data_IF_559583491763
#
_entry.id   IF_559583491763
#
_cell.length_a   1.000
_cell.length_b   1.000
_cell.length_c   1.000
_cell.angle_alpha   90.00
_cell.angle_beta   90.00
_cell.angle_gamma   90.00
#
_symmetry.space_group_name_H-M   'P 1'
#
loop_
_entity.id
_entity.type
_entity.pdbx_description
1 polymer ?
#
# COMPACT_ATOMS: atom_id res chain seq x y z
N UNK A 1 3.02 0.24 23.97
CA UNK A 1 2.58 -0.74 22.53
C UNK A 1 2.32 0.08 21.72
N UNK A 2 3.00 0.16 20.53
CA UNK A 2 2.78 1.16 19.39
C UNK A 2 1.24 0.13 18.55
N UNK A 3 0.57 1.22 18.48
CA UNK A 3 -0.37 1.03 17.51
C UNK A 3 -0.36 -0.11 16.55
N UNK A 4 -1.35 -1.17 16.50
CA UNK A 4 -1.63 -2.17 15.15
C UNK A 4 -2.37 -2.04 14.19
N UNK A 5 -1.84 -1.59 12.72
CA UNK A 5 -3.18 -1.71 12.00
C UNK A 5 -3.09 -2.85 10.95
N UNK A 6 -4.25 -2.93 10.67
CA UNK A 6 -4.50 -3.95 9.53
C UNK A 6 -4.68 -2.83 8.12
N UNK A 7 -3.68 -2.65 7.16
CA UNK A 7 -3.88 -1.81 6.27
C UNK A 7 -5.17 -2.36 5.19
N UNK A 8 -5.93 -0.95 4.66
CA UNK A 8 -6.58 -1.37 3.54
C UNK A 8 -5.94 -1.30 2.45
N UNK A 9 -6.77 -2.11 1.04
CA UNK A 9 -5.83 -2.12 0.27
C UNK A 9 -5.66 -0.63 -0.64
N UNK A 10 -7.25 0.05 -0.40
CA UNK A 10 -6.26 1.10 -1.13
C UNK A 10 -5.28 2.60 -0.50
N UNK A 11 -4.84 2.32 0.71
CA UNK A 11 -3.92 2.81 1.28
C UNK A 11 -2.87 2.39 0.80
N UNK A 12 -2.55 1.10 0.90
CA UNK A 12 -1.41 0.28 0.46
C UNK A 12 -1.15 0.88 -1.31
N UNK A 13 -2.04 1.06 -2.02
CA UNK A 13 -2.11 1.66 -3.50
C UNK A 13 -1.97 3.28 -3.27
N UNK A 14 -2.27 3.69 -2.73
CA UNK A 14 -1.99 5.16 -2.47
C UNK A 14 -0.17 5.48 -2.27
N UNK A 15 0.06 4.43 -1.76
CA UNK A 15 1.53 4.81 -1.37
C UNK A 15 2.08 4.07 -2.62
N UNK A 16 1.98 3.01 -3.06
CA UNK A 16 2.36 2.38 -4.50
C UNK A 16 2.56 3.50 -5.76
N UNK A 17 1.25 4.15 -5.70
CA UNK A 17 1.10 4.97 -7.02
C UNK A 17 1.06 6.50 -7.13
N UNK A 18 1.40 7.15 -5.70
CA UNK A 18 1.91 8.35 -5.52
C UNK A 18 0.66 8.87 -5.82
N UNK A 19 -1.13 8.86 -6.38
CA UNK A 19 -1.93 9.36 -6.61
C UNK A 19 -3.44 8.81 -5.37
N UNK A 20 -4.39 9.68 -5.62
CA UNK A 20 -4.30 11.21 -5.85
C UNK A 20 -3.35 11.91 -4.79
N UNK A 21 -2.41 12.35 -4.97
CA UNK A 21 -1.35 13.11 -4.20
C UNK A 21 -1.68 13.69 -2.66
N UNK A 22 -3.32 14.23 -2.06
CA UNK A 22 -3.63 14.06 -0.72
C UNK A 22 -3.61 13.30 0.13
N UNK A 23 -3.79 11.81 -0.62
CA UNK A 23 -3.87 11.03 0.08
C UNK A 23 -2.74 9.63 -0.27
N UNK A 24 -1.50 9.89 -1.45
CA UNK A 24 -0.76 9.28 -1.04
C UNK A 24 0.11 10.04 0.00
N UNK A 25 0.21 11.17 0.27
CA UNK A 25 1.00 11.92 0.99
C UNK A 25 0.31 11.67 2.42
N UNK A 26 -0.83 11.45 2.58
CA UNK A 26 -0.94 10.49 3.80
C UNK A 26 -0.79 8.48 4.34
N UNK A 27 -0.60 8.36 2.93
CA UNK A 27 -0.29 7.12 3.30
C UNK A 27 1.15 6.80 3.15
N UNK A 28 2.05 7.83 2.79
CA UNK A 28 3.38 8.09 3.05
C UNK A 28 3.38 8.17 4.34
N UNK A 29 3.00 9.05 5.05
CA UNK A 29 3.27 9.65 6.38
C UNK A 29 3.05 8.19 7.50
N UNK A 30 1.55 7.88 7.19
CA UNK A 30 1.58 6.42 7.77
C UNK A 30 2.82 5.07 8.04
N UNK A 31 3.40 5.17 6.63
CA UNK A 31 4.37 4.05 6.44
C UNK A 31 5.88 5.04 7.32
N UNK A 32 5.91 5.98 6.78
CA UNK A 32 6.98 6.65 7.66
C UNK A 32 7.02 6.13 9.01
N UNK A 33 5.82 6.96 9.33
CA UNK A 33 5.34 6.72 11.03
C UNK A 33 5.59 5.12 11.55
N UNK A 34 5.46 4.10 10.82
CA UNK A 34 5.44 2.82 10.95
C UNK A 34 6.98 2.32 10.84
N UNK A 35 7.89 2.78 9.97
CA UNK A 35 9.37 2.47 9.82
C UNK A 35 9.76 2.89 10.79
N UNK A 36 9.26 4.51 11.84
CA UNK A 36 9.99 4.67 12.72
C UNK A 36 9.91 4.82 14.19
N UNK A 37 8.65 2.68 13.77
CA UNK A 37 8.82 2.21 15.23
C UNK A 37 7.19 2.75 15.90
N UNK A 38 6.37 3.55 15.54
CA UNK A 38 5.47 4.05 16.22
C UNK A 38 4.38 3.65 16.02
N UNK A 39 4.24 3.05 14.86
CA UNK A 39 3.06 1.76 14.26
C UNK A 39 3.88 0.55 13.89
N UNK A 40 2.37 -0.35 13.97
CA UNK A 40 2.86 -1.60 13.06
C UNK A 40 2.02 -1.82 11.77
N UNK A 41 2.00 -1.51 10.95
CA UNK A 41 1.19 -2.22 9.87
C UNK A 41 1.24 -3.67 9.20
N UNK A 42 -0.12 -4.33 9.22
CA UNK A 42 0.02 -5.90 9.06
C UNK A 42 -1.04 -5.74 7.07
N UNK A 43 -0.07 -6.04 6.36
CA UNK A 43 -0.62 -6.13 5.00
C UNK A 43 -1.27 -8.01 5.17
N UNK A 44 -2.36 -8.13 4.74
CA UNK A 44 -2.56 -9.95 4.56
C UNK A 44 -2.19 -10.31 3.17
N UNK A 45 -2.24 -11.58 2.79
CA UNK A 45 -2.61 -12.23 1.14
C UNK A 45 -3.85 -11.57 0.62
N UNK A 46 -4.92 -10.92 1.24
CA UNK A 46 -5.98 -11.08 0.66
C UNK A 46 -5.94 -9.89 0.15
N UNK A 47 -5.11 -8.61 1.11
CA UNK A 47 -5.27 -6.95 0.39
C UNK A 47 -3.73 -7.24 -0.87
N UNK A 48 -2.69 -8.08 -0.12
CA UNK A 48 -2.11 -8.29 -1.50
C UNK A 48 -3.02 -8.47 -2.72
N UNK A 49 -3.65 -9.73 -2.70
CA UNK A 49 -4.42 -10.07 -3.83
C UNK A 49 -5.03 -8.97 -4.58
N UNK A 50 -6.16 -8.52 -4.26
CA UNK A 50 -6.86 -7.21 -4.12
C UNK A 50 -5.95 -5.78 -5.00
N UNK A 51 -4.75 -5.84 -3.82
CA UNK A 51 -3.43 -4.79 -4.55
C UNK A 51 -3.04 -4.97 -6.30
N UNK A 52 -2.56 -6.18 -6.29
CA UNK A 52 -2.47 -6.89 -7.57
C UNK A 52 -3.47 -6.78 -8.48
N UNK A 53 -4.65 -7.15 -8.08
CA UNK A 53 -6.12 -7.37 -9.01
C UNK A 53 -6.26 -5.93 -9.77
N UNK A 54 -6.25 -4.57 -8.64
CA UNK A 54 -6.53 -3.36 -8.86
C UNK A 54 -5.54 -3.06 -9.36
N UNK A 55 -4.36 -3.14 -9.36
CA UNK A 55 -3.32 -2.24 -9.94
C UNK A 55 -3.31 -2.82 -11.82
N UNK A 56 -3.46 -4.17 -11.88
CA UNK A 56 -3.45 -4.68 -13.64
C UNK A 56 -4.78 -4.51 -14.01
N UNK A 57 -6.02 -4.45 -13.05
CA UNK A 57 -7.27 -4.02 -13.96
C UNK A 57 -8.08 -3.03 -14.18
N UNK A 58 -8.02 -1.96 -13.12
CA UNK A 58 -8.30 -0.92 -12.97
C UNK A 58 -7.06 0.16 -13.44
N UNK A 59 -5.87 0.34 -12.79
CA UNK A 59 -4.82 0.79 -13.65
C UNK A 59 -4.22 0.41 -14.92
N UNK A 60 -4.35 -0.65 -15.15
CA UNK A 60 -3.60 -1.14 -16.19
C UNK A 60 -2.32 -1.45 -16.38
N UNK A 61 -1.32 -1.12 -15.09
CA UNK A 61 -0.41 -1.49 -15.16
C UNK A 61 0.05 -3.31 -15.54
N UNK A 62 1.14 -3.34 -16.42
CA UNK A 62 1.98 -4.24 -16.36
C UNK A 62 1.66 -5.13 -15.66
N UNK A 63 1.33 -6.42 -15.55
CA UNK A 63 1.65 -7.89 -14.46
C UNK A 63 3.03 -8.02 -13.99
N UNK A 64 3.70 -7.99 -14.51
CA UNK A 64 5.60 -7.56 -13.51
C UNK A 64 5.46 -6.68 -13.28
N UNK A 65 5.52 -5.34 -13.57
CA UNK A 65 5.73 -4.15 -13.01
C UNK A 65 4.76 -4.16 -11.66
N UNK A 66 3.73 -4.48 -11.58
CA UNK A 66 2.63 -4.74 -10.46
C UNK A 66 3.58 -5.36 -9.65
N UNK A 67 3.85 -6.79 -10.25
CA UNK A 67 4.68 -7.62 -9.17
C UNK A 67 5.71 -6.80 -8.58
N UNK A 68 6.40 -6.22 -8.73
CA UNK A 68 7.71 -5.74 -8.56
C UNK A 68 6.76 -4.40 -7.89
N UNK A 69 6.43 -3.37 -8.08
CA UNK A 69 5.39 -2.65 -6.72
C UNK A 69 5.38 -3.18 -5.75
N UNK A 70 4.69 -4.61 -5.35
CA UNK A 70 3.79 -5.12 -4.65
C UNK A 70 5.04 -6.16 -3.42
N UNK A 71 6.28 -6.35 -4.14
CA UNK A 71 7.95 -7.17 -3.52
C UNK A 71 8.21 -5.62 -2.87
N UNK A 72 8.39 -4.57 -3.25
CA UNK A 72 9.39 -3.29 -2.28
C UNK A 72 8.55 -3.14 -1.41
#
# INVERSE_FOLDING_TARGET
MSARYLVDTNVLLRFLSGQPAKQAEAAKRLFESAAAGNASLEVSPVIVAEAMYTLVSFYKVDRVDAAVKLAA
#
